data_IF_595669665041
#
_entry.id   IF_595669665041
#
_cell.length_a   1.000
_cell.length_b   1.000
_cell.length_c   1.000
_cell.angle_alpha   90.00
_cell.angle_beta   90.00
_cell.angle_gamma   90.00
#
_symmetry.space_group_name_H-M   'P 1'
#
loop_
_entity.id
_entity.type
_entity.pdbx_description
1 polymer ?
#
# COMPACT_ATOMS: atom_id res chain seq x y z
N UNK A 1 38.14 4.82 -32.66
CA UNK A 1 39.31 5.06 -32.57
C UNK A 1 40.54 3.79 -32.00
N UNK A 2 40.69 3.41 -33.16
CA UNK A 2 40.90 1.57 -33.43
C UNK A 2 42.16 1.18 -34.18
N UNK A 3 42.65 2.38 -35.04
CA UNK A 3 43.65 2.29 -36.16
C UNK A 3 45.16 1.95 -36.04
N UNK A 4 45.80 1.95 -34.39
CA UNK A 4 47.40 2.05 -34.32
C UNK A 4 47.63 0.99 -33.66
N UNK A 5 46.78 0.07 -33.43
CA UNK A 5 47.58 -1.15 -31.82
C UNK A 5 48.55 -1.74 -32.65
N UNK A 6 48.77 -2.31 -34.31
CA UNK A 6 49.65 -2.83 -34.91
C UNK A 6 50.46 -1.89 -35.39
N UNK A 7 51.73 -1.15 -34.97
CA UNK A 7 52.84 -0.93 -36.08
C UNK A 7 53.78 -2.34 -36.49
N UNK A 8 53.36 -2.87 -37.38
CA UNK A 8 54.13 -4.17 -38.02
C UNK A 8 55.69 -3.74 -37.65
N UNK A 9 56.26 -4.73 -37.11
CA UNK A 9 57.64 -4.31 -37.28
C UNK A 9 58.20 -4.67 -39.01
N UNK A 10 59.26 -3.26 -38.74
CA UNK A 10 59.62 -3.00 -40.68
C UNK A 10 60.51 -4.73 -40.33
N UNK A 11 60.28 -5.40 -41.66
CA UNK A 11 60.71 -6.48 -42.52
C UNK A 11 62.41 -5.94 -43.07
N UNK A 12 63.44 -6.43 -42.68
CA UNK A 12 64.76 -6.30 -42.77
C UNK A 12 65.68 -7.66 -43.39
N UNK A 13 64.93 -7.80 -44.64
CA UNK A 13 65.03 -8.81 -45.46
C UNK A 13 66.62 -9.36 -45.33
N UNK A 14 67.80 -9.00 -44.85
CA UNK A 14 69.18 -9.18 -44.61
C UNK A 14 69.33 -9.90 -43.49
N UNK A 15 68.94 -10.38 -42.31
CA UNK A 15 69.26 -10.61 -41.25
C UNK A 15 69.51 -12.00 -40.83
N UNK A 16 69.32 -13.15 -41.94
CA UNK A 16 69.63 -14.64 -41.69
C UNK A 16 70.57 -14.93 -41.37
N UNK A 17 71.90 -14.66 -40.96
CA UNK A 17 73.46 -15.20 -41.25
C UNK A 17 73.80 -15.26 -39.46
N UNK A 18 72.89 -14.65 -38.35
CA UNK A 18 73.81 -14.30 -37.07
C UNK A 18 72.71 -15.19 -35.72
N UNK A 19 72.61 -16.21 -35.45
CA UNK A 19 71.74 -16.70 -34.51
C UNK A 19 71.35 -16.49 -33.45
N UNK A 20 72.24 -15.94 -32.58
CA UNK A 20 72.27 -15.43 -31.15
C UNK A 20 71.36 -13.49 -31.84
N UNK A 21 71.55 -13.20 -32.43
CA UNK A 21 70.94 -11.81 -32.79
C UNK A 21 69.72 -12.03 -33.57
N UNK A 22 69.28 -13.36 -33.76
CA UNK A 22 68.23 -13.63 -34.57
C UNK A 22 67.02 -14.26 -33.36
N UNK A 23 67.43 -14.44 -32.26
CA UNK A 23 66.70 -15.11 -30.73
C UNK A 23 66.56 -13.55 -29.95
N UNK A 24 67.33 -12.79 -29.96
CA UNK A 24 67.26 -11.54 -29.19
C UNK A 24 65.80 -10.61 -30.44
N UNK A 25 65.64 -10.65 -31.42
CA UNK A 25 64.69 -10.21 -32.58
C UNK A 25 63.47 -11.07 -32.19
N UNK A 26 63.19 -11.74 -32.08
CA UNK A 26 62.06 -13.10 -31.54
C UNK A 26 61.47 -12.22 -29.85
N UNK A 27 62.54 -12.71 -29.48
CA UNK A 27 61.87 -12.00 -27.84
C UNK A 27 61.73 -10.61 -28.03
N UNK A 28 62.00 -9.54 -28.84
CA UNK A 28 62.10 -8.09 -28.46
C UNK A 28 60.47 -8.27 -29.33
N UNK A 29 60.31 -9.07 -29.93
CA UNK A 29 58.97 -9.30 -30.87
C UNK A 29 57.63 -9.98 -29.97
N UNK A 30 58.02 -10.68 -29.35
CA UNK A 30 56.99 -11.52 -28.41
C UNK A 30 57.03 -10.69 -27.16
N UNK A 31 57.90 -9.41 -26.37
CA UNK A 31 57.95 -8.83 -25.67
C UNK A 31 56.83 -7.72 -26.19
N UNK A 32 57.01 -6.94 -27.47
CA UNK A 32 55.96 -5.91 -28.19
C UNK A 32 54.41 -6.74 -27.71
N UNK A 33 54.64 -7.45 -28.50
CA UNK A 33 53.16 -8.94 -28.94
C UNK A 33 52.54 -8.88 -27.02
N UNK A 34 52.99 -8.88 -26.16
CA UNK A 34 52.79 -9.47 -24.82
C UNK A 34 52.75 -8.36 -24.30
N UNK A 35 53.04 -7.06 -24.68
CA UNK A 35 52.57 -5.78 -24.11
C UNK A 35 51.12 -5.02 -25.02
N UNK A 36 51.44 -5.18 -26.11
CA UNK A 36 49.83 -5.01 -26.63
C UNK A 36 49.00 -5.53 -26.59
N UNK A 37 49.17 -7.59 -26.28
CA UNK A 37 48.05 -8.13 -25.75
C UNK A 37 47.82 -7.31 -24.42
N UNK A 38 48.19 -6.86 -23.62
CA UNK A 38 47.97 -6.47 -22.29
C UNK A 38 47.11 -5.43 -22.34
N UNK A 39 47.35 -4.33 -22.79
CA UNK A 39 46.81 -3.44 -23.62
C UNK A 39 45.61 -3.36 -24.03
N UNK A 40 45.06 -4.37 -24.65
CA UNK A 40 43.82 -4.94 -25.42
C UNK A 40 43.29 -5.25 -23.91
N UNK A 41 43.35 -6.05 -23.51
CA UNK A 41 43.13 -7.01 -22.74
C UNK A 41 42.90 -5.70 -21.33
N UNK A 42 43.48 -4.89 -20.73
CA UNK A 42 43.08 -3.98 -19.70
C UNK A 42 41.96 -3.27 -20.63
N UNK A 43 42.42 -2.55 -22.00
CA UNK A 43 40.94 -2.00 -22.15
C UNK A 43 39.71 -2.45 -22.31
N UNK A 44 39.86 -3.84 -23.03
CA UNK A 44 38.48 -4.39 -22.72
C UNK A 44 37.63 -4.65 -21.55
N UNK A 45 38.99 -4.57 -20.24
CA UNK A 45 38.21 -4.88 -19.16
C UNK A 45 37.19 -3.24 -18.57
N UNK A 46 38.37 -2.39 -18.78
CA UNK A 46 37.53 -1.20 -18.52
C UNK A 46 36.30 -0.73 -19.46
N UNK A 47 36.45 -0.98 -20.53
CA UNK A 47 35.21 -0.54 -21.19
C UNK A 47 34.17 -2.05 -20.60
N UNK A 48 34.25 -3.24 -20.53
CA UNK A 48 33.26 -3.76 -19.58
C UNK A 48 32.62 -3.29 -18.41
N UNK A 49 33.57 -3.22 -17.80
CA UNK A 49 33.58 -2.68 -15.75
C UNK A 49 32.53 -1.23 -16.58
N UNK A 50 32.54 -0.77 -17.31
CA UNK A 50 32.08 0.65 -18.17
C UNK A 50 30.46 0.41 -18.20
N UNK A 51 30.28 -0.63 -18.79
CA UNK A 51 28.84 -1.30 -19.08
C UNK A 51 28.47 -1.47 -18.42
N UNK A 52 28.90 -2.32 -17.14
CA UNK A 52 28.28 -2.95 -16.19
C UNK A 52 27.36 -1.63 -15.05
N UNK A 53 28.63 -0.87 -15.05
CA UNK A 53 28.39 0.53 -14.09
C UNK A 53 26.78 1.22 -14.95
N UNK A 54 27.12 1.46 -16.21
CA UNK A 54 25.88 2.18 -16.80
C UNK A 54 24.50 1.25 -16.90
N UNK A 55 24.99 -0.08 -17.16
CA UNK A 55 23.45 -0.89 -17.21
C UNK A 55 23.35 -1.17 -15.28
N UNK A 56 23.80 -0.55 -14.46
CA UNK A 56 23.48 -1.19 -12.84
C UNK A 56 22.74 0.26 -12.91
N UNK A 57 23.14 1.94 -13.38
CA UNK A 57 22.43 2.94 -13.42
C UNK A 57 20.86 2.79 -13.92
N UNK A 58 21.07 2.60 -14.96
CA UNK A 58 19.71 2.39 -16.15
C UNK A 58 18.74 1.45 -15.44
N UNK A 59 19.14 0.21 -14.72
CA UNK A 59 18.28 -1.06 -14.33
C UNK A 59 17.68 0.13 -13.07
N UNK A 60 18.74 0.43 -11.78
CA UNK A 60 18.46 1.52 -10.49
C UNK A 60 17.06 2.70 -11.03
N UNK A 61 17.25 3.07 -12.42
CA UNK A 61 16.85 4.04 -12.70
C UNK A 61 15.04 3.51 -13.19
N UNK A 62 15.15 2.91 -13.72
CA UNK A 62 13.89 2.32 -14.63
C UNK A 62 12.84 1.89 -13.61
N UNK A 63 13.69 1.02 -12.04
CA UNK A 63 13.01 0.55 -10.94
C UNK A 63 12.26 1.65 -10.23
N UNK A 64 13.14 2.92 -10.12
CA UNK A 64 12.30 3.89 -9.69
C UNK A 64 11.39 4.30 -10.51
N UNK A 65 11.23 4.65 -12.04
CA UNK A 65 10.21 4.97 -13.01
C UNK A 65 9.29 4.18 -12.33
N UNK A 66 9.23 2.70 -12.54
CA UNK A 66 8.32 1.36 -12.64
C UNK A 66 7.64 1.51 -11.09
N UNK A 67 8.48 1.61 -10.28
CA UNK A 67 7.90 1.66 -8.79
C UNK A 67 7.00 2.23 -8.55
N UNK A 68 7.22 4.36 -9.40
CA UNK A 68 6.36 5.74 -8.99
C UNK A 68 4.84 4.95 -9.62
N UNK A 69 5.30 4.53 -10.87
CA UNK A 69 4.01 4.01 -12.03
C UNK A 69 2.73 2.98 -11.05
N UNK A 70 3.75 2.15 -10.36
CA UNK A 70 2.74 1.19 -9.57
C UNK A 70 2.41 2.35 -8.55
N UNK A 71 2.83 3.03 -8.05
CA UNK A 71 2.60 3.96 -6.58
C UNK A 71 0.79 4.29 -7.11
N UNK A 72 1.23 5.39 -8.54
CA UNK A 72 0.05 6.00 -8.95
C UNK A 72 -1.08 5.17 -9.59
N UNK A 73 -0.84 4.00 -10.03
CA UNK A 73 -1.86 2.94 -9.90
C UNK A 73 -2.65 2.52 -8.71
N UNK A 74 -1.65 2.09 -7.68
CA UNK A 74 -2.40 1.90 -6.52
C UNK A 74 -2.84 3.15 -5.62
N UNK A 75 -2.97 4.56 -6.28
CA UNK A 75 -3.17 5.71 -5.44
C UNK A 75 -4.81 6.01 -6.01
N UNK A 76 -4.91 5.32 -7.74
CA UNK A 76 -6.36 5.53 -8.12
C UNK A 76 -6.94 4.23 -7.87
N UNK A 77 -6.48 3.19 -7.26
CA UNK A 77 -7.46 1.94 -6.77
C UNK A 77 -8.08 2.78 -5.76
N UNK A 78 -6.73 3.53 -4.44
CA UNK A 78 -7.36 4.09 -3.60
C UNK A 78 -8.28 5.01 -3.60
N UNK A 79 -8.18 5.97 -4.80
CA UNK A 79 -9.50 7.12 -5.08
C UNK A 79 -10.93 6.54 -5.48
N UNK A 80 -10.61 5.23 -6.05
CA UNK A 80 -11.50 4.53 -6.41
C UNK A 80 -12.69 3.91 -5.52
N UNK A 81 -12.11 4.00 -4.44
CA UNK A 81 -13.26 3.62 -3.10
C UNK A 81 -13.85 4.74 -2.72
N UNK A 82 -13.57 5.79 -3.25
CA UNK A 82 -14.27 6.73 -2.19
C UNK A 82 -16.10 6.97 -3.11
N UNK A 83 -16.35 6.11 -4.04
CA UNK A 83 -17.63 6.07 -4.65
C UNK A 83 -18.12 5.19 -4.46
N UNK A 84 -17.95 4.01 -3.23
CA UNK A 84 -18.44 3.29 -2.82
C UNK A 84 -19.12 3.43 -1.93
N UNK A 85 -20.70 2.83 -1.87
CA UNK A 85 -21.27 2.84 -0.77
C UNK A 85 -21.12 2.62 0.46
N UNK A 86 -20.77 2.76 1.73
CA UNK A 86 -19.76 2.16 3.00
C UNK A 86 -21.35 2.12 3.77
N UNK A 87 -22.39 2.35 3.43
CA UNK A 87 -23.47 2.50 4.23
C UNK A 87 -24.71 0.55 3.82
N UNK A 88 -24.13 0.47 2.81
CA UNK A 88 -24.49 -0.84 1.82
C UNK A 88 -23.58 -2.21 2.45
N UNK A 89 -24.37 -2.96 2.63
CA UNK A 89 -23.37 -4.20 3.35
C UNK A 89 -22.30 -4.90 2.22
N UNK A 90 -23.13 -4.90 0.74
CA UNK A 90 -22.07 -5.16 -0.38
C UNK A 90 -21.20 -4.11 -0.28
N UNK A 91 -21.16 -2.78 -0.87
CA UNK A 91 -20.13 -1.87 -0.47
C UNK A 91 -19.06 -1.94 0.85
N UNK A 92 -19.57 -1.92 1.43
CA UNK A 92 -18.43 -2.19 2.90
C UNK A 92 -18.05 -3.55 2.98
N UNK A 93 -18.37 -4.88 2.23
CA UNK A 93 -17.75 -6.06 1.86
C UNK A 93 -16.59 -6.01 0.89
N UNK A 94 -16.72 -5.20 -0.31
CA UNK A 94 -15.79 -4.66 -1.33
C UNK A 94 -15.00 -3.74 -1.04
N UNK A 95 -15.33 -2.66 0.00
CA UNK A 95 -14.18 -1.76 0.37
C UNK A 95 -13.22 -2.41 1.09
N UNK A 96 -13.92 -3.43 2.16
CA UNK A 96 -12.76 -3.96 3.04
C UNK A 96 -11.83 -4.74 2.53
N UNK A 97 -12.20 -5.70 0.84
CA UNK A 97 -11.38 -6.27 0.10
C UNK A 97 -10.30 -5.68 -0.04
N UNK A 98 -10.94 -4.68 -1.08
CA UNK A 98 -10.18 -3.13 -1.91
C UNK A 98 -8.87 -3.22 -1.01
N UNK A 99 -9.48 -2.45 0.28
CA UNK A 99 -8.05 -1.60 1.40
C UNK A 99 -7.07 -3.29 1.56
N UNK A 100 -7.54 -4.27 2.09
CA UNK A 100 -7.01 -5.50 2.61
C UNK A 100 -5.90 -5.52 1.56
N UNK A 101 -6.51 -6.06 -0.21
CA UNK A 101 -5.46 -5.88 -1.18
C UNK A 101 -4.38 -4.48 -1.39
N UNK A 102 -4.48 -3.69 -0.99
CA UNK A 102 -3.63 -2.44 -0.88
C UNK A 102 -2.18 -2.66 0.09
N UNK A 103 -3.03 -2.81 1.16
CA UNK A 103 -1.91 -3.05 2.36
C UNK A 103 -1.31 -4.01 1.74
N UNK A 104 -1.34 -5.18 0.86
CA UNK A 104 -0.18 -6.27 0.77
C UNK A 104 0.61 -5.62 -0.35
N UNK A 105 -0.41 -4.88 -1.11
CA UNK A 105 0.49 -4.17 -2.24
C UNK A 105 1.73 -3.44 -1.60
N UNK A 106 1.17 -2.34 -0.38
CA UNK A 106 1.71 -1.32 0.41
C UNK A 106 3.11 -2.08 1.05
N UNK A 107 3.35 -3.15 1.15
CA UNK A 107 4.21 -4.43 1.71
C UNK A 107 5.28 -4.50 0.30
N UNK A 108 4.76 -4.64 -0.11
CA UNK A 108 5.72 -5.08 -1.88
C UNK A 108 6.63 -3.78 -1.96
N UNK A 109 5.36 -2.92 -2.06
CA UNK A 109 5.91 -1.27 -2.64
C UNK A 109 7.23 -0.95 -1.56
N UNK A 110 7.11 -1.00 0.17
CA UNK A 110 7.68 -0.97 0.80
C UNK A 110 9.06 -2.04 0.62
N UNK A 111 9.26 -2.74 0.52
CA UNK A 111 10.41 -3.82 0.30
C UNK A 111 11.22 -3.52 -0.93
N UNK A 112 10.61 -3.02 -2.10
CA UNK A 112 11.04 -2.11 -3.56
C UNK A 112 11.74 -1.10 -3.06
N UNK A 113 10.79 -0.07 -2.34
CA UNK A 113 11.76 1.11 -2.30
C UNK A 113 12.73 1.21 -1.37
N UNK A 114 12.86 0.13 -0.36
CA UNK A 114 13.75 -0.02 0.51
C UNK A 114 14.95 -0.65 -0.38
N UNK A 115 14.84 -1.65 -0.96
CA UNK A 115 16.02 -2.25 -1.70
C UNK A 115 16.83 -1.15 -3.37
N UNK A 116 15.60 -0.61 -3.45
CA UNK A 116 16.30 0.46 -4.61
C UNK A 116 17.13 1.42 -4.02
N UNK A 117 16.87 2.23 -2.48
CA UNK A 117 17.54 2.62 -1.57
C UNK A 117 19.16 1.95 -1.35
N UNK A 118 19.03 0.99 -1.07
CA UNK A 118 20.25 -0.04 -0.37
C UNK A 118 21.27 0.37 -1.65
N UNK A 119 20.69 0.02 -2.72
CA UNK A 119 21.13 -0.19 -3.86
C UNK A 119 22.07 1.23 -4.47
N UNK A 120 21.36 2.30 -4.39
CA UNK A 120 21.90 3.52 -4.50
C UNK A 120 22.61 4.25 -3.38
N UNK A 121 22.57 3.76 -2.26
CA UNK A 121 23.61 3.76 -1.40
C UNK A 121 24.82 3.35 -1.75
N UNK A 122 24.97 2.11 -2.37
CA UNK A 122 26.03 1.23 -2.79
C UNK A 122 26.74 1.87 -3.79
N UNK A 123 26.06 2.67 -5.01
CA UNK A 123 26.11 3.34 -6.13
C UNK A 123 27.12 4.81 -5.59
N UNK A 124 26.37 5.60 -4.11
CA UNK A 124 27.00 6.60 -3.56
C UNK A 124 28.65 5.52 -3.69
N UNK A 125 28.60 5.23 -2.59
CA UNK A 125 29.91 4.66 -1.83
C UNK A 125 30.65 4.44 -2.49
N UNK A 126 30.41 3.80 -3.84
CA UNK A 126 31.39 2.87 -5.22
C UNK A 126 31.95 4.57 -5.76
N UNK A 127 31.30 5.60 -5.76
CA UNK A 127 31.69 7.04 -6.57
C UNK A 127 32.88 7.53 -5.55
N UNK A 128 32.33 7.74 -4.46
CA UNK A 128 33.43 8.18 -3.07
C UNK A 128 34.94 7.66 -3.54
N UNK A 129 34.31 6.19 -3.25
CA UNK A 129 35.93 5.62 -2.72
C UNK A 129 36.63 5.41 -4.10
N UNK A 130 36.37 5.58 -5.42
CA UNK A 130 37.33 5.27 -6.39
C UNK A 130 38.43 7.14 -6.47
N UNK A 131 39.86 6.48 -6.05
CA UNK A 131 40.54 7.17 -6.83
C UNK A 131 40.97 7.75 -8.08
N UNK A 132 41.41 8.51 -8.54
CA UNK A 132 40.98 8.94 -10.16
C UNK A 132 42.98 9.75 -9.94
N UNK A 133 43.68 9.56 -11.55
CA UNK A 133 44.02 10.00 -12.13
C UNK A 133 43.60 11.16 -13.03
N UNK A 134 44.36 12.30 -13.10
CA UNK A 134 43.88 13.73 -13.38
C UNK A 134 43.15 13.56 -15.06
N UNK A 135 43.70 12.53 -15.50
CA UNK A 135 42.68 12.66 -17.04
C UNK A 135 41.55 12.09 -17.17
N UNK A 136 40.57 11.23 -16.13
CA UNK A 136 39.54 10.69 -15.96
C UNK A 136 38.31 11.16 -14.77
N UNK A 137 38.74 12.72 -14.39
CA UNK A 137 38.10 13.51 -13.78
C UNK A 137 36.59 13.68 -14.14
N UNK A 138 36.29 13.93 -15.40
CA UNK A 138 35.35 13.97 -16.65
C UNK A 138 33.88 12.64 -15.60
N UNK A 139 34.58 11.35 -15.92
CA UNK A 139 34.30 10.85 -16.00
C UNK A 139 33.20 10.19 -14.10
N UNK A 140 34.48 10.39 -13.36
CA UNK A 140 33.77 10.34 -12.00
C UNK A 140 32.75 11.89 -11.72
N UNK A 141 32.88 12.91 -12.42
CA UNK A 141 31.51 13.70 -11.76
C UNK A 141 30.46 13.63 -12.86
N UNK A 142 29.98 12.41 -14.04
CA UNK A 142 29.10 12.27 -13.97
C UNK A 142 28.33 11.49 -13.59
N UNK A 143 29.83 10.07 -12.71
CA UNK A 143 28.74 9.22 -12.14
C UNK A 143 28.46 9.28 -11.07
N UNK A 144 28.53 10.76 -10.37
CA UNK A 144 28.30 11.11 -9.39
C UNK A 144 27.33 12.31 -9.27
N UNK A 145 27.12 12.71 -10.48
CA UNK A 145 25.64 13.49 -11.07
C UNK A 145 24.63 12.45 -10.98
N UNK A 146 24.54 11.43 -11.91
CA UNK A 146 23.78 10.40 -12.01
C UNK A 146 23.61 9.64 -10.70
N UNK A 147 24.46 9.11 -9.40
CA UNK A 147 24.00 8.75 -8.31
C UNK A 147 23.07 9.50 -7.54
N UNK A 148 23.58 11.16 -7.48
CA UNK A 148 22.78 12.01 -6.96
C UNK A 148 21.35 12.21 -7.71
N UNK A 149 21.47 12.06 -9.19
CA UNK A 149 20.04 12.62 -9.88
C UNK A 149 19.01 10.92 -9.24
N UNK A 150 19.58 9.49 -8.82
CA UNK A 150 18.74 8.25 -8.51
C UNK A 150 18.70 8.85 -7.33
N UNK A 151 19.37 9.25 -6.62
CA UNK A 151 19.17 10.02 -5.03
C UNK A 151 17.92 10.52 -4.79
N UNK A 152 17.70 11.99 -5.30
CA UNK A 152 16.62 12.80 -5.67
C UNK A 152 15.25 12.17 -6.10
N UNK A 153 15.82 11.43 -7.02
CA UNK A 153 14.31 10.39 -7.42
C UNK A 153 14.02 9.02 -6.46
N UNK A 154 14.77 8.53 -5.87
CA UNK A 154 14.52 7.77 -4.60
C UNK A 154 13.44 8.32 -3.66
N UNK A 155 13.96 9.70 -3.47
CA UNK A 155 13.59 10.62 -1.94
C UNK A 155 11.72 10.94 -2.70
N UNK A 156 11.99 11.58 -4.15
CA UNK A 156 10.80 11.49 -4.23
C UNK A 156 9.57 10.51 -4.46
N UNK A 157 10.25 8.93 -5.03
CA UNK A 157 9.66 7.76 -4.32
C UNK A 157 9.15 7.33 -3.28
N UNK A 158 10.21 7.77 -2.12
CA UNK A 158 9.70 7.40 -0.66
C UNK A 158 8.87 8.16 -0.15
N UNK A 159 8.58 9.71 -0.29
CA UNK A 159 7.66 10.60 0.21
C UNK A 159 6.44 10.30 -0.56
N UNK A 160 6.01 9.50 -2.32
CA UNK A 160 5.04 8.92 -2.74
C UNK A 160 4.45 7.90 -2.14
N UNK A 161 5.08 7.25 -1.82
CA UNK A 161 4.69 5.83 -0.85
C UNK A 161 4.42 6.19 0.58
N UNK A 162 4.76 6.84 0.90
CA UNK A 162 4.72 7.21 2.37
C UNK A 162 3.11 7.98 2.15
N UNK A 163 3.23 9.39 1.19
CA UNK A 163 1.88 9.70 0.81
C UNK A 163 0.74 8.79 0.70
N UNK A 164 0.83 7.69 0.01
CA UNK A 164 0.27 6.30 -0.21
C UNK A 164 -0.52 6.35 0.84
N UNK A 165 0.81 5.32 1.89
CA UNK A 165 0.47 4.61 3.58
C UNK A 165 -0.50 5.38 4.02
N UNK A 166 -0.35 6.53 4.28
CA UNK A 166 -0.89 7.51 5.49
C UNK A 166 -2.80 8.01 4.52
N UNK A 167 -2.75 7.97 3.04
CA UNK A 167 -3.55 7.90 2.38
C UNK A 167 -4.93 6.76 3.10
N UNK A 168 -4.13 5.86 2.61
CA UNK A 168 -4.91 4.47 2.81
C UNK A 168 -4.98 3.99 4.45
N UNK A 169 -4.33 4.67 5.35
CA UNK A 169 -4.82 4.42 6.52
C UNK A 169 -5.91 5.34 7.28
N UNK A 170 -6.17 6.69 7.01
CA UNK A 170 -6.97 7.65 6.60
C UNK A 170 -8.27 6.83 6.50
N UNK A 171 -8.40 6.69 4.68
CA UNK A 171 -9.48 5.78 4.32
C UNK A 171 -9.97 4.86 4.89
N UNK A 172 -9.15 3.82 5.81
CA UNK A 172 -9.42 2.03 6.89
C UNK A 172 -10.08 2.95 8.24
N UNK A 173 -9.51 3.94 8.43
CA UNK A 173 -10.18 4.58 9.76
C UNK A 173 -11.21 5.29 9.52
N UNK A 174 -11.93 6.11 8.34
CA UNK A 174 -12.46 6.22 8.06
C UNK A 174 -13.87 5.58 7.81
N UNK A 175 -13.68 4.11 7.29
CA UNK A 175 -14.60 3.20 6.81
C UNK A 175 -15.03 2.69 8.01
N UNK A 176 -14.17 2.46 8.86
CA UNK A 176 -14.11 1.57 10.26
C UNK A 176 -15.13 2.76 11.52
N UNK A 177 -14.83 3.55 11.04
CA UNK A 177 -15.91 4.53 12.14
C UNK A 177 -17.37 4.72 11.19
N UNK A 178 -17.35 5.16 9.70
CA UNK A 178 -18.71 5.17 9.10
C UNK A 178 -19.59 4.18 8.95
N UNK A 179 -18.73 2.51 9.58
CA UNK A 179 -19.14 1.45 9.30
C UNK A 179 -19.83 1.02 10.93
N UNK A 180 -19.56 1.67 11.66
CA UNK A 180 -20.05 1.44 12.92
C UNK A 180 -21.06 2.76 13.27
N UNK A 181 -21.16 3.44 12.65
CA UNK A 181 -22.92 4.18 12.51
C UNK A 181 -23.88 3.66 11.96
N UNK A 182 -23.37 3.22 10.70
CA UNK A 182 -24.52 2.42 10.12
C UNK A 182 -24.48 0.78 10.93
N UNK A 183 -24.06 0.22 11.43
CA UNK A 183 -24.66 -0.45 12.11
C UNK A 183 -25.32 -0.57 13.39
N UNK A 184 -25.14 0.79 13.91
CA UNK A 184 -25.61 1.36 15.01
C UNK A 184 -27.30 1.70 14.32
N UNK A 185 -27.64 2.26 13.52
CA UNK A 185 -28.76 2.73 12.74
C UNK A 185 -29.75 1.02 12.41
N UNK A 186 -29.01 -0.01 11.72
CA UNK A 186 -29.31 -1.16 11.60
C UNK A 186 -29.87 -1.49 12.63
N UNK A 187 -29.21 -1.90 13.78
CA UNK A 187 -29.98 -2.43 14.84
C UNK A 187 -30.53 -1.28 15.60
N UNK A 188 -30.78 -0.26 15.83
CA UNK A 188 -31.81 0.34 16.07
C UNK A 188 -33.27 0.45 15.40
N UNK A 189 -33.08 0.76 14.34
CA UNK A 189 -34.11 0.01 13.15
C UNK A 189 -35.00 -1.34 13.57
N UNK A 190 -33.91 -2.08 13.31
CA UNK A 190 -34.66 -3.78 13.80
C UNK A 190 -35.74 -3.69 15.59
N UNK A 191 -34.70 -2.83 16.26
CA UNK A 191 -35.41 -2.80 17.55
C UNK A 191 -36.37 -2.08 17.58
N UNK A 192 -36.60 -1.21 16.75
CA UNK A 192 -38.04 -0.05 16.38
C UNK A 192 -38.69 -1.08 16.05
N UNK A 193 -38.72 -1.92 14.87
CA UNK A 193 -39.51 -2.77 13.79
C UNK A 193 -40.15 -4.18 15.22
N UNK A 194 -39.23 -4.31 16.03
CA UNK A 194 -39.24 -5.56 17.09
C UNK A 194 -40.37 -4.74 18.20
N UNK A 195 -40.34 -3.60 18.27
CA UNK A 195 -41.35 -2.93 19.49
C UNK A 195 -42.63 -2.78 18.64
N UNK A 196 -42.69 -2.12 17.19
CA UNK A 196 -44.01 -2.12 16.46
C UNK A 196 -44.93 -3.56 16.91
N UNK A 197 -43.90 -4.71 15.99
CA UNK A 197 -44.28 -5.68 16.38
C UNK A 197 -44.98 -6.33 17.58
N UNK A 198 -44.08 -6.06 18.53
CA UNK A 198 -44.32 -6.34 20.18
C UNK A 198 -45.99 -5.44 20.53
N UNK A 199 -46.01 -3.96 19.91
CA UNK A 199 -47.21 -3.31 20.12
C UNK A 199 -48.62 -3.66 19.65
N UNK A 200 -48.31 -4.42 18.09
CA UNK A 200 -49.42 -5.14 17.66
C UNK A 200 -49.86 -6.05 18.00
N UNK A 201 -48.85 -7.18 18.64
CA UNK A 201 -49.12 -8.47 19.02
C UNK A 201 -50.14 -8.33 19.92
N UNK A 202 -49.79 -7.09 21.35
CA UNK A 202 -50.33 -7.22 22.65
C UNK A 202 -51.64 -6.13 22.53
N UNK A 203 -51.84 -4.99 21.61
CA UNK A 203 -52.99 -4.43 21.92
C UNK A 203 -53.97 -4.02 20.56
N UNK A 204 -53.48 -5.06 19.43
CA UNK A 204 -54.15 -5.28 18.77
C UNK A 204 -55.22 -6.23 18.23
N UNK A 205 -54.57 -7.48 18.98
CA UNK A 205 -55.60 -8.77 19.11
C UNK A 205 -56.97 -8.37 19.90
N UNK A 206 -57.76 -9.12 19.26
CA UNK A 206 -59.69 -8.95 19.71
C UNK A 206 -59.04 -10.03 20.88
N UNK A 207 -59.96 -9.76 22.13
CA UNK A 207 -60.04 -10.46 23.01
C UNK A 207 -61.41 -11.20 22.39
N UNK A 208 -60.76 -12.86 22.65
CA UNK A 208 -62.01 -14.28 22.61
C UNK A 208 -62.99 -13.67 23.30
N UNK A 209 -64.05 -13.71 22.21
CA UNK A 209 -65.27 -13.41 22.70
C UNK A 209 -65.45 -15.13 24.24
N UNK A 210 -65.06 -16.21 24.04
CA UNK A 210 -65.82 -16.82 24.70
C UNK A 210 -65.01 -17.01 26.30
N UNK A 211 -64.09 -15.43 26.09
CA UNK A 211 -63.04 -15.58 28.12
C UNK A 211 -63.94 -15.78 29.53
N UNK A 212 -65.75 -15.60 29.25
CA UNK A 212 -66.48 -15.77 30.10
C UNK A 212 -66.35 -17.59 30.24
N UNK A 213 -66.17 -18.46 29.49
CA UNK A 213 -66.85 -20.20 29.09
C UNK A 213 -65.57 -20.52 29.35
N UNK A 214 -63.79 -20.26 28.82
CA UNK A 214 -62.61 -21.01 28.80
C UNK A 214 -61.49 -20.31 29.78
N UNK A 215 -61.17 -21.15 30.82
CA UNK A 215 -60.07 -20.59 32.17
C UNK A 215 -59.20 -21.41 31.44
N UNK A 216 -58.71 -21.66 30.38
CA UNK A 216 -57.71 -22.16 29.99
C UNK A 216 -57.31 -20.94 28.48
N UNK A 217 -58.26 -20.48 27.88
CA UNK A 217 -57.81 -18.82 27.70
C UNK A 217 -57.58 -17.98 28.00
N UNK A 218 -58.17 -17.76 29.30
CA UNK A 218 -57.82 -16.82 30.29
C UNK A 218 -56.23 -16.84 30.99
N UNK A 219 -55.82 -18.19 31.13
CA UNK A 219 -54.25 -18.81 31.59
C UNK A 219 -53.14 -18.53 30.24
N UNK A 220 -53.55 -18.68 28.74
CA UNK A 220 -53.07 -18.16 27.86
C UNK A 220 -52.90 -16.80 27.57
N UNK A 221 -53.19 -16.25 27.98
CA UNK A 221 -53.99 -14.16 27.97
C UNK A 221 -52.94 -13.76 28.64
N UNK A 222 -52.81 -14.61 30.21
CA UNK A 222 -52.18 -13.94 31.52
C UNK A 222 -50.77 -14.72 30.77
N UNK A 223 -50.76 -15.47 30.81
CA UNK A 223 -49.05 -16.27 30.46
C UNK A 223 -48.37 -15.14 29.18
N UNK A 224 -49.12 -14.53 28.22
CA UNK A 224 -48.87 -13.82 27.12
C UNK A 224 -48.38 -12.39 27.89
N UNK A 225 -49.37 -11.97 28.76
CA UNK A 225 -48.83 -10.21 29.71
C UNK A 225 -47.73 -10.53 29.85
N UNK A 226 -47.75 -11.60 31.50
CA UNK A 226 -46.33 -11.46 31.44
C UNK A 226 -45.44 -11.95 30.86
N UNK A 227 -45.30 -12.86 29.98
CA UNK A 227 -44.28 -12.57 29.05
C UNK A 227 -43.85 -11.19 28.58
N UNK A 228 -45.12 -10.54 27.81
CA UNK A 228 -44.81 -9.16 27.54
C UNK A 228 -44.44 -8.21 28.54
N UNK A 229 -44.52 -8.33 29.98
CA UNK A 229 -44.23 -7.29 30.98
C UNK A 229 -42.66 -7.71 31.17
N UNK A 230 -42.37 -9.09 31.12
CA UNK A 230 -40.72 -9.24 31.27
C UNK A 230 -40.11 -8.77 29.77
N UNK A 231 -40.61 -8.55 29.12
CA UNK A 231 -39.93 -8.56 27.77
C UNK A 231 -40.45 -7.09 28.11
N UNK A 232 -41.05 -6.01 28.70
CA UNK A 232 -40.95 -4.50 28.38
C UNK A 232 -39.49 -3.54 29.34
N UNK A 233 -39.72 -4.53 30.50
CA UNK A 233 -38.57 -4.12 31.55
C UNK A 233 -37.62 -4.70 30.82
N UNK A 234 -37.25 -5.55 29.89
CA UNK A 234 -36.03 -5.96 29.56
C UNK A 234 -35.98 -4.63 28.29
N UNK A 235 -36.80 -4.16 27.92
CA UNK A 235 -36.83 -2.89 27.05
C UNK A 235 -36.03 -1.84 27.24
N UNK A 236 -36.38 -1.74 28.55
CA UNK A 236 -36.06 -0.44 28.94
C UNK A 236 -34.77 0.27 29.27
N UNK A 237 -33.84 -1.52 29.62
CA UNK A 237 -32.24 -1.86 29.63
C UNK A 237 -31.56 -1.10 28.20
N UNK A 238 -32.61 -2.33 27.18
CA UNK A 238 -31.99 -2.40 25.79
C UNK A 238 -32.04 -1.15 25.18
N UNK A 239 -33.12 0.16 25.75
CA UNK A 239 -33.51 1.39 25.51
C UNK A 239 -32.13 2.11 25.57
N UNK A 240 -31.69 2.04 27.14
CA UNK A 240 -30.95 2.85 27.48
C UNK A 240 -29.31 2.51 27.37
N UNK A 241 -29.04 0.82 26.75
CA UNK A 241 -27.86 0.69 26.21
C UNK A 241 -27.98 0.95 24.51
N UNK A 242 -28.83 1.46 24.10
CA UNK A 242 -28.79 1.87 22.39
C UNK A 242 -28.54 3.10 22.45
N UNK A 243 -29.29 4.21 23.35
CA UNK A 243 -28.96 5.53 23.52
C UNK A 243 -27.15 5.61 24.37
N UNK A 244 -26.86 4.79 24.75
CA UNK A 244 -25.80 5.17 25.53
C UNK A 244 -24.26 4.76 24.26
N UNK A 245 -24.88 3.57 23.29
CA UNK A 245 -23.96 3.36 21.96
C UNK A 245 -23.95 4.62 20.92
N UNK A 246 -25.37 4.81 20.76
CA UNK A 246 -25.68 6.52 20.25
C UNK A 246 -24.83 7.72 20.61
N UNK A 247 -24.97 7.88 22.15
CA UNK A 247 -23.99 9.10 22.06
C UNK A 247 -22.96 8.84 21.76
N UNK A 248 -21.95 7.40 22.46
CA UNK A 248 -20.83 6.98 22.15
C UNK A 248 -20.00 7.31 20.90
N UNK A 249 -20.94 6.73 19.87
CA UNK A 249 -20.67 6.57 18.36
C UNK A 249 -21.16 8.60 17.99
N UNK A 250 -21.78 9.14 18.50
CA UNK A 250 -21.64 10.12 18.28
C UNK A 250 -20.73 10.99 18.65
N UNK A 251 -20.06 10.81 19.86
CA UNK A 251 -19.02 11.68 19.97
C UNK A 251 -17.65 11.19 19.71
N UNK A 252 -17.50 9.79 18.80
CA UNK A 252 -16.29 9.46 18.28
C UNK A 252 -16.48 9.82 16.38
N UNK A 253 -17.39 9.95 16.37
CA UNK A 253 -17.85 10.54 14.28
C UNK A 253 -18.45 12.02 14.90
N UNK A 254 -18.30 12.69 14.50
CA UNK A 254 -17.93 14.36 14.71
C UNK A 254 -19.58 14.54 13.08
N UNK A 255 -18.42 13.62 11.99
CA UNK A 255 -19.03 14.24 10.89
C UNK A 255 -20.48 13.16 10.61
N UNK A 256 -20.55 12.18 11.41
CA UNK A 256 -22.10 11.55 11.76
C UNK A 256 -22.38 11.73 12.99
N UNK A 257 -22.31 13.20 13.68
CA UNK A 257 -22.93 13.38 15.05
C UNK A 257 -23.97 13.33 14.92
N UNK A 258 -24.36 14.58 14.07
CA UNK A 258 -26.05 14.62 13.86
C UNK A 258 -26.99 13.74 13.53
N UNK A 259 -26.24 12.68 12.61
CA UNK A 259 -27.41 11.77 11.92
C UNK A 259 -27.75 10.79 13.41
N UNK A 260 -26.64 10.57 13.89
CA UNK A 260 -26.80 9.81 15.07
C UNK A 260 -27.87 10.25 15.83
N UNK A 261 -27.41 11.26 16.84
CA UNK A 261 -28.06 11.71 17.71
C UNK A 261 -29.78 12.12 17.02
N UNK A 262 -30.24 12.82 15.80
CA UNK A 262 -31.54 12.50 15.36
C UNK A 262 -32.27 11.84 15.62
N UNK A 263 -31.45 10.67 15.25
CA UNK A 263 -32.16 9.32 15.11
C UNK A 263 -32.19 8.39 16.45
N UNK A 264 -31.35 8.83 17.47
CA UNK A 264 -32.00 8.56 19.05
C UNK A 264 -32.96 9.41 19.67
N UNK A 265 -32.68 10.51 19.17
CA UNK A 265 -34.20 11.28 19.44
C UNK A 265 -35.52 11.20 18.86
N UNK A 266 -35.76 10.72 17.76
CA UNK A 266 -36.97 10.04 17.09
C UNK A 266 -37.30 9.04 18.05
N UNK A 267 -36.17 8.16 17.91
CA UNK A 267 -35.97 6.51 18.67
C UNK A 267 -36.82 6.80 20.16
N UNK A 268 -36.49 7.98 20.86
CA UNK A 268 -36.97 8.47 22.03
C UNK A 268 -38.17 8.77 22.20
N UNK A 269 -38.77 9.72 21.10
CA UNK A 269 -39.81 10.52 20.60
C UNK A 269 -41.00 9.15 20.48
N UNK A 270 -40.64 8.17 19.47
CA UNK A 270 -41.46 7.18 19.50
C UNK A 270 -41.56 6.07 20.76
N UNK A 271 -40.77 5.95 21.44
CA UNK A 271 -41.18 5.70 22.61
C UNK A 271 -42.35 6.00 23.65
N UNK A 272 -42.31 7.78 23.77
CA UNK A 272 -43.25 8.13 24.41
C UNK A 272 -44.78 8.46 23.63
N UNK A 273 -45.14 8.38 22.63
CA UNK A 273 -45.89 8.29 21.71
C UNK A 273 -46.43 6.88 21.74
N UNK A 274 -45.79 5.90 21.68
CA UNK A 274 -45.98 4.31 21.73
C UNK A 274 -46.72 3.88 23.08
N UNK A 275 -46.09 4.32 24.60
CA UNK A 275 -46.69 3.91 25.62
C UNK A 275 -47.59 4.98 26.57
#
# INVERSE_FOLDING_TARGET
>A
MIANFLNEPKRDDQSLVNKEMTIEKVINVQDHLNSAWNRIADTVESHRDRIVEESFYINLFIECKYTSEWITEKEAVLFSTDSIDANSLTGLVELRRRLFNLQGDLKAIEARVQNIGERIGELLGMTEQQEIEYDEQDIKLKSKRRADYLMKEHMKLTQQWLNLKEALKQRVNRISTEGQVSRFLEKLDSFQDWMRKLKTDVFVREFPSDLQTNLDAVRDIQKQYETFRFSLLACKDRVDAALELGRNIAEKNPANRDRALAKCELFQQNLKIGF
#
